data_IF_354021728361
#
_entry.id   IF_354021728361
#
_cell.length_a   1.000
_cell.length_b   1.000
_cell.length_c   1.000
_cell.angle_alpha   90.00
_cell.angle_beta   90.00
_cell.angle_gamma   90.00
#
_symmetry.space_group_name_H-M   'P 1'
#
loop_
_entity.id
_entity.type
_entity.pdbx_description
1 polymer ?
#
# COMPACT_ATOMS: atom_id res chain seq x y z
N UNK A 1 -13.59 11.99 -0.19
CA UNK A 1 -13.47 10.75 -0.28
C UNK A 1 -12.04 10.39 -0.21
N UNK A 2 -11.67 9.33 0.69
CA UNK A 2 -10.00 8.83 0.53
C UNK A 2 -9.80 7.39 0.39
N UNK A 3 -8.87 7.23 -0.21
CA UNK A 3 -8.22 6.40 -1.07
C UNK A 3 -6.76 5.70 -0.52
N UNK A 4 -6.83 4.03 0.37
CA UNK A 4 -5.89 3.71 0.50
C UNK A 4 -5.66 2.84 -0.22
N UNK A 5 -3.92 2.78 -0.92
CA UNK A 5 -3.55 1.93 -1.37
C UNK A 5 -1.85 1.46 -0.45
N UNK A 6 -1.94 0.13 -1.01
CA UNK A 6 -0.97 -0.77 -0.42
C UNK A 6 0.07 -1.70 -1.26
N UNK A 7 1.06 -1.71 -0.56
CA UNK A 7 2.08 -2.83 -1.37
C UNK A 7 3.23 -3.24 -0.84
N UNK A 8 3.87 -4.19 -0.88
CA UNK A 8 4.83 -4.83 -0.69
C UNK A 8 6.21 -4.17 -1.26
N UNK A 9 6.47 -3.55 -2.17
CA UNK A 9 7.40 -2.42 -2.36
C UNK A 9 6.80 -1.11 -2.99
N UNK A 10 7.67 -0.78 -4.00
CA UNK A 10 7.55 0.70 -5.08
C UNK A 10 6.40 0.71 -5.63
N UNK A 11 6.16 -0.84 -6.39
CA UNK A 11 4.99 -1.04 -7.52
C UNK A 11 3.52 -0.02 -8.04
N UNK A 12 3.51 0.26 -6.15
CA UNK A 12 2.37 0.72 -5.42
C UNK A 12 2.36 2.34 -6.60
N UNK A 13 3.04 2.90 -7.00
CA UNK A 13 3.19 4.52 -7.93
C UNK A 13 2.98 4.43 -8.83
N UNK A 14 2.59 3.74 -9.67
CA UNK A 14 2.27 3.98 -10.85
C UNK A 14 0.62 4.01 -10.81
N UNK A 15 0.21 3.06 -9.70
CA UNK A 15 -1.27 2.83 -9.84
C UNK A 15 -1.47 3.85 -8.77
N UNK A 16 -1.13 4.72 -7.55
CA UNK A 16 -1.07 5.68 -7.27
C UNK A 16 -1.33 7.21 -8.34
N UNK A 17 -0.08 7.23 -9.18
CA UNK A 17 -0.82 8.10 -10.08
C UNK A 17 -2.04 8.36 -10.88
N UNK A 18 -1.90 6.83 -11.72
CA UNK A 18 -3.04 6.69 -12.21
C UNK A 18 -4.41 6.53 -11.31
N UNK A 19 -4.51 7.06 -9.82
CA UNK A 19 -5.75 6.90 -9.29
C UNK A 19 -6.16 8.86 -9.15
N UNK A 20 -4.75 9.27 -8.61
CA UNK A 20 -4.29 10.55 -9.42
C UNK A 20 -5.02 11.17 -9.76
N UNK A 21 -4.56 10.84 -11.00
CA UNK A 21 -5.28 11.44 -12.02
C UNK A 21 -7.05 11.31 -12.57
N UNK A 22 -7.37 9.94 -12.06
CA UNK A 22 -9.03 10.12 -12.14
C UNK A 22 -9.61 10.88 -11.33
N UNK A 23 -8.89 10.33 -9.89
CA UNK A 23 -9.66 11.17 -8.67
C UNK A 23 -8.64 12.54 -8.35
N UNK A 24 -8.56 13.39 -8.50
CA UNK A 24 -7.94 14.49 -8.01
C UNK A 24 -8.48 15.06 -6.56
N UNK A 25 -9.57 14.91 -6.42
CA UNK A 25 -10.93 15.05 -5.46
C UNK A 25 -10.06 14.07 -4.11
N UNK A 26 -9.62 13.00 -4.25
CA UNK A 26 -9.55 12.19 -3.28
C UNK A 26 -8.28 12.27 -2.86
N UNK A 27 -8.34 12.36 -1.22
CA UNK A 27 -7.49 12.41 -0.52
C UNK A 27 -6.75 10.65 -0.63
N UNK A 28 -5.14 10.41 -1.11
CA UNK A 28 -4.74 9.22 -1.00
C UNK A 28 -3.70 8.99 0.15
N UNK A 29 -4.09 7.65 0.39
CA UNK A 29 -2.87 7.15 1.69
C UNK A 29 -2.43 6.26 1.09
N UNK A 30 -0.87 6.49 0.74
CA UNK A 30 0.01 5.26 -0.09
C UNK A 30 0.60 4.75 0.94
N UNK A 31 0.74 3.54 1.37
CA UNK A 31 1.67 2.37 2.42
C UNK A 31 2.16 1.34 1.91
N UNK A 32 3.94 1.37 2.17
CA UNK A 32 4.49 0.32 1.57
C UNK A 32 5.24 -0.53 2.89
N UNK A 33 6.04 -1.97 2.70
CA UNK A 33 6.51 -2.63 3.13
C UNK A 33 7.59 -3.03 3.03
N UNK A 34 8.75 -2.07 2.10
CA UNK A 34 9.91 -3.05 1.25
C UNK A 34 11.04 -3.53 2.24
N UNK A 35 11.11 -3.16 3.26
CA UNK A 35 11.70 -4.10 4.26
C UNK A 35 11.44 -5.51 4.47
N UNK A 36 9.90 -6.28 4.20
CA UNK A 36 10.04 -6.89 4.13
C UNK A 36 9.56 -7.58 2.60
N UNK A 37 10.15 -7.07 1.85
CA UNK A 37 10.19 -7.70 0.52
C UNK A 37 10.91 -9.03 0.20
N UNK A 38 10.64 -9.97 -0.85
CA UNK A 38 9.69 -10.10 -1.35
C UNK A 38 8.33 -11.25 -0.70
N UNK A 39 7.03 -10.67 -0.83
CA UNK A 39 6.13 -11.26 -0.09
C UNK A 39 4.97 -12.77 -1.04
N UNK A 40 5.90 -12.96 -2.28
CA UNK A 40 5.04 -14.03 -3.14
C UNK A 40 5.84 -15.25 -2.69
N UNK A 41 6.57 -15.71 -2.13
CA UNK A 41 7.50 -16.84 -1.34
C UNK A 41 6.66 -17.29 -0.15
N UNK A 42 6.08 -16.33 0.20
CA UNK A 42 5.24 -15.95 1.89
C UNK A 42 4.56 -17.27 2.04
N UNK A 43 4.06 -17.89 3.48
CA UNK A 43 2.89 -18.28 3.72
C UNK A 43 1.98 -17.47 3.67
N UNK A 44 1.00 -17.71 3.41
CA UNK A 44 -0.51 -16.85 3.64
C UNK A 44 -1.21 -16.47 4.61
N UNK A 45 -0.60 -16.81 5.89
CA UNK A 45 -0.55 -15.81 7.36
C UNK A 45 0.33 -14.96 7.75
N UNK A 46 1.54 -15.61 6.98
CA UNK A 46 2.55 -14.69 7.02
C UNK A 46 2.36 -12.66 6.52
N UNK A 47 1.46 -13.29 4.82
CA UNK A 47 1.41 -12.19 4.04
C UNK A 47 -0.02 -10.88 4.72
N UNK A 48 -0.70 -12.19 5.34
CA UNK A 48 -1.96 -11.50 6.00
C UNK A 48 -1.60 -10.78 7.41
N UNK A 49 -0.82 -10.83 8.03
CA UNK A 49 0.06 -10.40 9.31
C UNK A 49 0.73 -9.17 8.75
N UNK A 50 1.52 -9.37 7.95
CA UNK A 50 2.24 -8.14 7.29
C UNK A 50 1.15 -7.16 6.62
N UNK A 51 -0.02 -7.39 5.95
CA UNK A 51 -0.54 -6.38 5.34
C UNK A 51 -1.70 -5.95 6.08
N UNK A 52 -2.17 -6.65 7.61
CA UNK A 52 -2.46 -5.81 8.58
C UNK A 52 -1.88 -4.99 9.26
N UNK A 53 -0.24 -4.85 9.51
CA UNK A 53 0.60 -4.10 10.17
C UNK A 53 0.90 -3.00 9.12
N UNK A 54 0.93 -3.23 7.44
CA UNK A 54 0.65 -1.88 6.68
C UNK A 54 -0.40 -1.65 6.85
N UNK A 55 -1.50 -1.75 6.85
CA UNK A 55 -2.54 -1.16 6.58
C UNK A 55 -3.19 -0.11 7.82
N UNK A 56 -2.55 -0.44 9.28
CA UNK A 56 -2.77 -0.35 10.40
C UNK A 56 -1.53 1.03 10.38
N UNK A 57 -0.70 1.18 9.94
CA UNK A 57 0.59 2.07 10.05
C UNK A 57 0.10 3.36 9.12
N UNK A 58 -0.77 3.75 9.19
CA UNK A 58 -0.85 5.06 8.37
C UNK A 58 -0.12 6.03 8.67
N UNK A 59 1.17 6.03 8.27
CA UNK A 59 1.86 7.50 8.28
C UNK A 59 0.90 8.14 7.53
N UNK A 60 0.24 9.25 8.29
CA UNK A 60 -0.36 10.08 7.46
C UNK A 60 0.86 11.92 7.51
N UNK A 61 1.12 11.90 5.91
CA UNK A 61 2.14 13.08 5.93
C UNK A 61 0.76 13.98 5.80
#
# INVERSE_FOLDING_TARGET
>A
MKIALMDSGIGLLAAAAAVRRLRPDAELVVSSDPGSMPWGPRTPEDVTARALAVARDRKSG
#
